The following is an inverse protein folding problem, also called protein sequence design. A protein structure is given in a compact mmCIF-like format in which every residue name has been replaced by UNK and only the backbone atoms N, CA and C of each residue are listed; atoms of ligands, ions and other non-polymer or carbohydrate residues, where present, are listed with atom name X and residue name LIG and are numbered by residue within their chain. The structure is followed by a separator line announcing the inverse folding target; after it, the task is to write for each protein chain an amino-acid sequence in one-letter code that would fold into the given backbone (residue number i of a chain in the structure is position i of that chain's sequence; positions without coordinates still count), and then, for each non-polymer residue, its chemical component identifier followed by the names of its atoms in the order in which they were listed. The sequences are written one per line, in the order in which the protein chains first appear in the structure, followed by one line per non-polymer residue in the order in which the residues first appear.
data_IF_358874659006
#
_entry.id   IF_358874659006
#
_cell.length_a   1.000
_cell.length_b   1.000
_cell.length_c   1.000
_cell.angle_alpha   90.00
_cell.angle_beta   90.00
_cell.angle_gamma   90.00
#
_symmetry.space_group_name_H-M   'P 1'
#
loop_
_entity.id
_entity.type
_entity.pdbx_description
1 polymer ?
#
# COMPACT_ATOMS: atom_id res chain seq x y z
N UNK A 1 10.46 -12.49 -16.76
CA UNK A 1 9.60 -13.59 -15.44
C UNK A 1 10.40 -13.89 -14.24
N UNK A 2 11.94 -13.87 -13.83
CA UNK A 2 12.78 -14.99 -13.51
C UNK A 2 13.16 -14.43 -11.92
N UNK A 3 12.95 -13.15 -11.50
CA UNK A 3 13.29 -12.11 -10.74
C UNK A 3 12.19 -12.09 -9.49
N UNK A 4 10.65 -11.96 -9.99
CA UNK A 4 9.65 -11.54 -8.77
C UNK A 4 9.87 -13.06 -8.20
N UNK A 5 9.84 -14.06 -8.15
CA UNK A 5 9.46 -15.73 -7.29
C UNK A 5 10.66 -15.36 -6.29
N UNK A 6 11.85 -15.13 -6.72
CA UNK A 6 13.01 -14.86 -5.47
C UNK A 6 12.83 -13.52 -5.08
N UNK A 7 12.52 -12.25 -5.17
CA UNK A 7 12.11 -11.48 -4.55
C UNK A 7 10.90 -11.72 -3.44
N UNK A 8 9.69 -12.70 -4.01
CA UNK A 8 8.40 -13.01 -2.87
C UNK A 8 9.15 -13.77 -1.65
N UNK A 9 10.27 -14.56 -2.05
CA UNK A 9 11.12 -15.65 -1.36
C UNK A 9 11.87 -14.60 -0.45
N UNK A 10 12.26 -13.71 -0.83
CA UNK A 10 13.16 -12.79 0.47
C UNK A 10 12.08 -12.29 1.15
N UNK A 11 10.85 -11.75 0.74
CA UNK A 11 9.91 -10.70 1.53
C UNK A 11 9.30 -11.51 2.47
N UNK A 12 8.77 -12.47 1.82
CA UNK A 12 8.12 -13.95 3.07
C UNK A 12 9.09 -14.22 3.99
N UNK A 13 10.29 -14.73 3.76
CA UNK A 13 11.03 -14.65 5.00
C UNK A 13 11.03 -13.99 5.82
N UNK A 14 11.30 -12.55 5.24
CA UNK A 14 11.67 -11.34 5.72
C UNK A 14 10.03 -10.88 6.83
N UNK A 15 9.64 -11.17 6.42
CA UNK A 15 7.59 -10.95 6.98
C UNK A 15 7.95 -12.06 8.40
N UNK A 16 8.40 -13.20 8.21
CA UNK A 16 8.21 -14.55 9.25
C UNK A 16 9.04 -14.17 10.29
N UNK A 17 10.08 -13.43 10.13
CA UNK A 17 11.09 -13.09 10.97
C UNK A 17 10.27 -11.83 11.74
N UNK A 18 9.62 -10.47 11.24
CA UNK A 18 8.90 -9.37 12.19
C UNK A 18 7.67 -10.05 12.90
N UNK A 19 6.80 -11.24 11.87
CA UNK A 19 5.61 -11.66 12.72
C UNK A 19 6.21 -12.09 14.24
N UNK A 20 7.19 -12.94 14.47
CA UNK A 20 7.77 -13.40 15.31
C UNK A 20 8.54 -12.59 16.46
N UNK A 21 9.14 -11.62 15.75
CA UNK A 21 9.67 -10.42 16.75
C UNK A 21 8.92 -9.40 17.03
N UNK A 22 7.60 -8.97 16.42
CA UNK A 22 7.29 -7.65 16.33
C UNK A 22 5.90 -7.51 17.10
N UNK A 23 5.20 -6.78 17.70
CA UNK A 23 4.06 -6.44 18.05
C UNK A 23 2.88 -6.24 16.97
N UNK A 24 1.62 -6.83 16.54
CA UNK A 24 0.79 -6.65 15.74
C UNK A 24 0.78 -5.80 14.82
N UNK A 25 0.60 -4.85 15.25
CA UNK A 25 0.71 -3.18 14.95
C UNK A 25 2.21 -3.05 14.25
N UNK A 26 3.13 -3.38 14.70
CA UNK A 26 4.34 -2.53 14.48
C UNK A 26 4.50 -2.26 12.54
N UNK A 27 4.52 -1.09 12.28
CA UNK A 27 4.91 -0.43 11.05
C UNK A 27 6.06 -1.24 10.13
N UNK A 28 6.58 -1.94 10.56
CA UNK A 28 7.33 -2.69 9.68
C UNK A 28 6.98 -3.71 9.13
N UNK A 29 5.85 -4.15 10.06
CA UNK A 29 4.62 -5.59 9.60
C UNK A 29 3.94 -5.35 7.82
N UNK A 30 3.72 -3.64 8.33
CA UNK A 30 3.15 -3.21 7.31
C UNK A 30 4.25 -2.71 5.81
N UNK A 31 5.41 -2.24 5.95
CA UNK A 31 6.56 -2.32 4.93
C UNK A 31 6.21 -3.59 4.42
N UNK A 32 6.96 -4.81 5.10
CA UNK A 32 6.81 -6.03 4.65
C UNK A 32 5.72 -6.35 3.43
N UNK A 33 3.86 -6.15 3.95
CA UNK A 33 2.74 -6.74 3.32
C UNK A 33 3.04 -5.82 2.12
N UNK A 34 3.15 -4.60 2.19
CA UNK A 34 3.20 -3.29 1.18
C UNK A 34 4.36 -4.02 0.20
N UNK A 35 5.51 -3.97 0.34
CA UNK A 35 6.41 -4.77 -0.68
C UNK A 35 6.15 -6.62 -0.74
N UNK A 36 5.56 -7.02 -0.41
CA UNK A 36 4.81 -8.40 -1.45
C UNK A 36 3.58 -8.02 -2.16
N UNK A 37 2.82 -7.25 -1.32
CA UNK A 37 1.62 -6.78 -2.31
C UNK A 37 1.77 -6.51 -3.54
N UNK A 38 3.60 -5.44 -3.59
CA UNK A 38 4.13 -4.57 -4.78
C UNK A 38 4.27 -5.81 -5.73
N UNK A 39 5.01 -7.11 -5.14
CA UNK A 39 5.85 -7.94 -6.36
C UNK A 39 4.71 -9.02 -6.74
N UNK A 40 3.31 -9.09 -6.36
CA UNK A 40 2.09 -9.64 -6.87
C UNK A 40 1.62 -8.94 -7.70
N UNK A 41 1.33 -7.20 -7.34
CA UNK A 41 1.05 -6.77 -8.35
C UNK A 41 1.49 -6.40 -9.70
N UNK A 42 2.87 -6.15 -9.48
CA UNK A 42 3.85 -6.56 -10.95
C UNK A 42 3.94 -8.06 -11.72
N UNK A 43 3.23 -8.83 -10.58
CA UNK A 43 3.06 -10.45 -11.52
C UNK A 43 1.65 -10.49 -11.69
N UNK A 44 1.27 -9.44 -11.93
CA UNK A 44 -0.44 -9.52 -12.41
C UNK A 44 -1.52 -10.06 -11.52
N UNK A 45 -1.01 -10.76 -10.47
CA UNK A 45 -2.06 -11.14 -9.33
C UNK A 45 -2.25 -10.50 -8.43
N UNK A 46 -3.71 -9.46 -9.27
CA UNK A 46 -4.36 -8.70 -8.44
C UNK A 46 -4.86 -9.01 -7.01
N UNK A 47 -5.28 -10.51 -6.89
CA UNK A 47 -5.82 -10.65 -6.02
C UNK A 47 -4.91 -10.64 -4.53
N UNK A 48 -4.13 -11.07 -4.78
CA UNK A 48 -2.86 -11.15 -4.20
C UNK A 48 -2.18 -10.21 -3.57
N UNK A 49 -2.14 -9.29 -4.82
CA UNK A 49 -1.46 -8.10 -4.34
C UNK A 49 -2.78 -7.18 -3.17
N UNK A 50 -4.21 -7.15 -3.15
CA UNK A 50 -4.74 -6.72 -2.90
C UNK A 50 -5.12 -7.11 -1.04
N UNK A 51 -4.80 -8.75 -0.99
CA UNK A 51 -4.61 -9.02 0.71
C UNK A 51 -3.59 -8.19 0.84
N UNK A 52 -2.45 -8.42 0.66
CA UNK A 52 -1.22 -7.71 1.02
C UNK A 52 -1.42 -6.24 1.65
N UNK A 53 -1.52 -5.49 0.81
CA UNK A 53 -2.01 -3.97 0.77
C UNK A 53 -3.20 -3.96 1.62
N UNK A 54 -4.54 -4.56 1.97
CA UNK A 54 -5.32 -4.71 3.03
C UNK A 54 -4.58 -4.90 4.58
N UNK A 55 -3.82 -5.78 3.87
CA UNK A 55 -3.21 -6.19 5.79
C UNK A 55 -2.31 -5.03 6.08
N UNK A 56 -1.33 -4.22 5.06
CA UNK A 56 -0.65 -2.95 5.75
C UNK A 56 -1.30 -1.95 6.01
N UNK A 57 -2.55 -1.77 5.30
CA UNK A 57 -3.61 -0.55 5.54
C UNK A 57 -3.94 -0.75 7.09
N UNK A 58 -4.19 -2.05 7.64
CA UNK A 58 -5.07 -2.23 8.78
C UNK A 58 -4.16 -2.02 10.02
N UNK A 59 -2.79 -1.95 9.38
CA UNK A 59 -1.32 -2.78 10.37
C UNK A 59 -1.39 -0.68 10.51
N UNK A 60 -1.30 0.32 9.57
CA UNK A 60 -1.16 1.81 9.91
C UNK A 60 -2.16 2.15 10.42
N UNK A 61 -3.44 1.64 10.13
CA UNK A 61 -4.76 2.19 10.70
C UNK A 61 -4.98 2.31 12.56
N UNK A 62 -4.29 0.75 12.88
CA UNK A 62 -4.14 1.47 14.55
C UNK A 62 -2.71 1.66 14.77
N UNK A 63 -2.01 1.85 13.90
CA UNK A 63 -0.63 2.59 13.90
C UNK A 63 0.14 4.41 14.51
N UNK A 64 -0.90 4.47 13.53
CA UNK A 64 -0.81 6.16 12.63
C UNK A 64 -2.22 6.53 13.03
N UNK A 65 -1.87 8.21 13.27
CA UNK A 65 -3.21 8.90 13.34
C UNK A 65 -3.83 9.17 11.35
N UNK A 66 -5.19 9.42 11.61
CA UNK A 66 -6.52 8.87 10.81
C UNK A 66 -5.51 9.60 9.13
N UNK A 67 -4.67 11.11 9.70
CA UNK A 67 -4.16 11.52 8.63
C UNK A 67 -2.68 11.59 8.40
N UNK A 68 -2.17 10.39 8.66
CA UNK A 68 -0.21 10.45 8.33
C UNK A 68 -0.63 9.98 6.44
N UNK A 69 0.64 10.40 6.13
CA UNK A 69 0.78 10.34 5.20
C UNK A 69 0.95 8.50 3.94
N UNK A 70 1.40 7.85 5.07
CA UNK A 70 1.56 6.49 4.67
C UNK A 70 0.50 5.58 4.89
N UNK A 71 -0.67 6.58 5.41
CA UNK A 71 -2.34 5.78 5.19
C UNK A 71 -2.36 5.86 3.70
N UNK A 72 -2.33 7.59 3.22
CA UNK A 72 -2.54 8.19 1.96
C UNK A 72 -1.56 6.95 0.72
N UNK A 73 -0.67 6.55 0.95
CA UNK A 73 0.63 5.72 0.20
C UNK A 73 -0.63 4.34 0.02
N UNK A 74 -0.87 3.96 1.40
CA UNK A 74 -0.98 2.74 1.27
C UNK A 74 -2.30 2.55 0.53
N UNK A 75 -3.95 3.23 0.71
CA UNK A 75 -4.79 3.86 0.07
C UNK A 75 -4.48 3.84 -1.41
N UNK A 76 -3.35 4.59 -1.95
CA UNK A 76 -2.99 4.81 -3.15
C UNK A 76 -2.55 3.63 -3.74
N UNK A 77 -1.98 2.91 -3.61
CA UNK A 77 -1.63 1.28 -4.07
C UNK A 77 -2.86 0.38 -3.86
N UNK A 78 -3.70 0.32 -3.23
CA UNK A 78 -4.88 -0.25 -3.07
C UNK A 78 -5.91 0.28 -4.76
N UNK A 79 -5.59 1.54 -4.49
CA UNK A 79 -6.36 2.28 -5.93
C UNK A 79 -5.80 1.88 -7.56
N UNK A 80 -4.34 1.53 -7.04
CA UNK A 80 -3.27 1.28 -8.63
C UNK A 80 -4.15 -0.29 -8.95
N UNK A 81 -4.08 -1.24 -8.03
CA UNK A 81 -4.58 -2.10 -8.39
C UNK A 81 -5.82 -2.47 -8.89
N UNK A 82 -6.81 -2.05 -8.54
CA UNK A 82 -7.95 -1.52 -8.94
C UNK A 82 -8.35 -0.92 -10.44
N UNK A 83 -7.42 -0.20 -10.16
CA UNK A 83 -7.10 1.04 -11.96
C UNK A 83 -6.37 -0.47 -12.79
N UNK A 84 -5.61 -1.31 -12.17
CA UNK A 84 -4.67 -2.40 -13.39
C UNK A 84 -5.89 -3.40 -13.84
N UNK A 85 -6.59 -3.82 -12.64
CA UNK A 85 -7.62 -4.72 -13.41
C UNK A 85 -8.42 -3.84 -13.76
N UNK A 86 -8.84 -2.50 -13.95
CA UNK A 86 -10.03 -1.89 -14.93
C UNK A 86 -11.18 -1.34 -14.19
N UNK A 87 -11.30 -1.69 -12.84
CA UNK A 87 -12.35 -0.99 -12.08
C UNK A 87 -12.02 0.31 -11.64
N UNK A 88 -12.08 1.10 -12.59
CA UNK A 88 -11.61 2.44 -12.33
C UNK A 88 -12.65 2.99 -11.49
N UNK A 89 -14.02 2.37 -11.10
CA UNK A 89 -14.94 3.20 -9.93
C UNK A 89 -14.37 2.91 -8.90
N UNK A 90 -13.83 1.94 -7.93
CA UNK A 90 -13.03 1.58 -7.24
C UNK A 90 -11.86 2.12 -7.15
N UNK A 91 -11.13 2.30 -7.94
CA UNK A 91 -9.95 2.90 -8.17
C UNK A 91 -10.22 4.24 -7.63
N UNK A 92 -10.61 4.58 -8.18
CA UNK A 92 -11.00 6.50 -7.53
C UNK A 92 -11.56 6.92 -6.38
N UNK A 93 -12.46 5.84 -6.19
CA UNK A 93 -12.64 5.69 -4.55
C UNK A 93 -11.64 6.00 -3.39
N UNK A 94 -10.61 5.22 -3.46
CA UNK A 94 -9.43 4.66 -3.23
C UNK A 94 -8.18 5.62 -3.10
N UNK A 95 -8.20 6.38 -4.53
CA UNK A 95 -7.25 7.33 -4.84
C UNK A 95 -8.08 8.71 -4.03
N UNK A 96 -9.09 9.20 -4.11
CA UNK A 96 -9.97 10.40 -3.33
C UNK A 96 -9.82 10.50 -1.75
N UNK A 97 -9.56 9.08 -1.47
CA UNK A 97 -9.32 8.89 0.26
C UNK A 97 -8.00 9.09 0.13
N UNK A 98 -7.29 8.45 -0.55
CA UNK A 98 -5.32 8.91 -0.63
C UNK A 98 -5.37 10.54 -0.70
N UNK A 99 -5.76 11.26 -1.75
CA UNK A 99 -5.95 12.59 -1.56
C UNK A 99 -6.32 13.60 -0.79
N UNK A 100 -7.65 13.12 0.32
CA UNK A 100 -8.00 13.69 1.18
C UNK A 100 -7.17 13.71 2.45
N UNK A 101 -6.24 12.34 2.30
CA UNK A 101 -5.26 12.13 3.78
C UNK A 101 -3.91 13.38 3.53
N UNK A 102 -3.63 13.35 2.38
CA UNK A 102 -2.04 14.00 1.42
C UNK A 102 -2.74 15.48 1.63
N UNK A 103 -3.86 16.35 1.26
CA UNK A 103 -4.62 17.50 1.37
C UNK A 103 -4.08 18.25 2.91
N UNK A 104 -4.45 16.91 3.90
CA UNK A 104 -4.89 17.70 5.51
C UNK A 104 -3.24 17.52 6.22
N UNK A 105 -2.39 16.48 5.37
CA UNK A 105 -1.38 15.93 5.98
C UNK A 105 0.13 17.08 5.39
N UNK A 106 -0.31 17.95 4.50
CA UNK A 106 0.92 17.97 3.19
C UNK A 106 0.81 19.59 3.21
N UNK A 107 1.89 20.16 2.98
CA UNK A 107 1.65 21.57 2.50
C UNK A 107 1.46 21.49 0.91
N UNK A 108 0.53 22.98 0.04
CA UNK A 108 -0.21 22.33 -1.18
C UNK A 108 0.95 22.56 -2.59
N UNK A 109 2.56 22.48 -2.06
CA UNK A 109 3.65 22.77 -2.58
C UNK A 109 4.47 21.31 -2.74
N UNK A 110 3.89 19.96 -1.51
CA UNK A 110 4.47 18.89 -1.47
C UNK A 110 4.43 17.46 -2.73
N UNK A 111 5.45 17.21 -3.01
CA UNK A 111 5.35 15.99 -4.42
C UNK A 111 4.21 15.27 -4.07
N UNK A 112 4.14 14.69 -2.96
CA UNK A 112 2.72 13.64 -2.97
C UNK A 112 1.87 13.94 -3.26
N UNK A 113 1.29 15.66 -2.52
CA UNK A 113 0.51 15.61 -3.01
C UNK A 113 -0.01 15.59 -4.51
N UNK A 114 0.92 16.51 -5.24
CA UNK A 114 0.87 16.74 -6.90
C UNK A 114 0.81 15.25 -7.47
N UNK A 115 1.66 14.07 -6.78
CA UNK A 115 1.39 12.35 -7.58
C UNK A 115 0.00 12.21 -7.05
N UNK A 116 -0.98 12.63 -6.21
CA UNK A 116 -2.03 12.29 -6.03
C UNK A 116 -3.21 12.76 -6.60
N UNK A 117 -3.07 13.75 -7.68
CA UNK A 117 -3.85 14.32 -8.61
C UNK A 117 -3.40 13.82 -9.98
N UNK A 118 -2.26 12.78 -10.26
CA UNK A 118 -2.02 12.24 -11.08
C UNK A 118 -2.84 10.92 -11.43
N UNK A 119 -3.56 10.37 -10.28
CA UNK A 119 -4.56 9.58 -10.13
C UNK A 119 -5.69 9.58 -10.55
N UNK A 120 -6.29 11.04 -10.21
CA UNK A 120 -7.50 11.55 -10.46
C UNK A 120 -7.88 11.68 -12.14
#
# INVERSE_FOLDING_TARGET
MGNYSKALEFYEKSHQIFEKALPPNHPNLATSDNNIGLVYDNMGNYSKALEFYEKALKILEKALPPNHPDLATSYNNIGLVYHNMGDYSKALEFYEKSHKIFEKALPPRYPDLALSYNNI
#
